data_IF_401349910493
#
_entry.id   IF_401349910493
#
_cell.length_a   1.000
_cell.length_b   1.000
_cell.length_c   1.000
_cell.angle_alpha   90.00
_cell.angle_beta   90.00
_cell.angle_gamma   90.00
#
_symmetry.space_group_name_H-M   'P 1'
#
loop_
_entity.id
_entity.type
_entity.pdbx_description
1 polymer ?
#
# COMPACT_ATOMS: atom_id res chain seq x y z
N UNK A 1 -31.88 1.24 -0.78
CA UNK A 1 -31.02 -0.31 -0.42
C UNK A 1 -31.81 -0.28 1.20
N UNK A 2 -31.08 -1.29 1.39
CA UNK A 2 -31.49 -2.22 3.13
C UNK A 2 -30.90 -1.32 4.29
N UNK A 3 -29.96 -0.65 3.57
CA UNK A 3 -29.05 0.07 4.89
C UNK A 3 -29.71 1.33 5.53
N UNK A 4 -30.24 1.91 4.26
CA UNK A 4 -31.42 3.55 4.37
C UNK A 4 -31.83 3.00 5.17
N UNK A 5 -32.99 1.93 5.27
CA UNK A 5 -34.53 1.78 5.83
C UNK A 5 -34.04 1.09 7.22
N UNK A 6 -32.76 0.55 7.18
CA UNK A 6 -32.12 -0.14 9.13
C UNK A 6 -31.98 1.21 9.59
N UNK A 7 -31.51 2.37 8.73
CA UNK A 7 -31.09 3.69 10.03
C UNK A 7 -31.96 4.65 9.88
N UNK A 8 -32.95 5.09 9.13
CA UNK A 8 -34.34 5.40 9.54
C UNK A 8 -34.74 4.50 10.62
N UNK A 9 -34.93 3.26 10.57
CA UNK A 9 -35.54 2.72 11.56
C UNK A 9 -34.91 2.74 12.93
N UNK A 10 -33.56 2.56 13.03
CA UNK A 10 -32.32 2.81 14.49
C UNK A 10 -32.76 3.95 14.72
N UNK A 11 -32.85 4.91 13.89
CA UNK A 11 -32.88 6.31 14.40
C UNK A 11 -34.33 7.20 14.77
N UNK A 12 -35.21 6.15 14.32
CA UNK A 12 -36.62 6.37 14.67
C UNK A 12 -36.67 5.98 16.59
N UNK A 13 -36.19 4.88 16.18
CA UNK A 13 -36.41 3.55 17.55
C UNK A 13 -35.85 5.04 18.87
N UNK A 14 -34.10 5.60 18.33
CA UNK A 14 -33.34 6.13 19.69
C UNK A 14 -33.93 7.14 19.66
N UNK A 15 -34.50 7.68 18.92
CA UNK A 15 -35.19 9.12 18.91
C UNK A 15 -37.06 9.11 20.33
N UNK A 16 -37.38 7.71 19.91
CA UNK A 16 -39.23 7.78 20.13
C UNK A 16 -39.00 7.17 21.51
N UNK A 17 -37.84 6.70 22.18
CA UNK A 17 -38.54 6.37 23.69
C UNK A 17 -39.01 4.99 23.56
N UNK A 18 -39.04 3.67 22.73
CA UNK A 18 -39.59 2.40 22.71
C UNK A 18 -38.82 1.77 23.01
N UNK A 19 -38.49 1.38 24.42
CA UNK A 19 -37.70 0.64 25.59
C UNK A 19 -38.00 -0.60 25.56
N UNK A 20 -38.56 -1.33 24.30
CA UNK A 20 -39.08 -2.56 23.88
C UNK A 20 -37.37 -3.04 23.75
N UNK A 21 -37.46 -4.43 23.77
CA UNK A 21 -36.13 -5.06 23.30
C UNK A 21 -37.19 -5.89 22.01
N UNK A 22 -37.40 -5.32 21.12
CA UNK A 22 -38.02 -5.99 19.64
C UNK A 22 -36.64 -6.62 19.48
N UNK A 23 -37.07 -8.14 18.92
CA UNK A 23 -35.79 -9.03 18.07
C UNK A 23 -35.35 -8.33 17.24
N UNK A 24 -34.27 -8.11 16.70
CA UNK A 24 -33.62 -7.75 15.08
C UNK A 24 -34.47 -7.81 14.05
N UNK A 25 -35.04 -6.92 13.36
CA UNK A 25 -36.20 -6.72 12.19
C UNK A 25 -35.62 -7.10 11.20
N UNK A 26 -35.86 -7.74 10.17
CA UNK A 26 -35.38 -8.31 8.56
C UNK A 26 -34.19 -7.00 8.26
N UNK A 27 -34.33 -5.60 8.49
CA UNK A 27 -33.55 -4.42 7.79
C UNK A 27 -32.26 -4.50 8.85
N UNK A 28 -32.38 -4.48 9.82
CA UNK A 28 -31.27 -5.03 11.11
C UNK A 28 -30.74 -5.90 10.73
N UNK A 29 -30.69 -7.67 10.44
CA UNK A 29 -30.35 -8.56 10.29
C UNK A 29 -29.47 -8.38 9.05
N UNK A 30 -30.21 -7.88 7.89
CA UNK A 30 -29.25 -7.43 6.57
C UNK A 30 -28.93 -6.52 6.16
N UNK A 31 -28.63 -5.27 7.53
CA UNK A 31 -27.46 -4.74 7.66
C UNK A 31 -26.23 -5.32 8.37
N UNK A 32 -26.22 -6.17 9.71
CA UNK A 32 -25.58 -6.91 10.14
C UNK A 32 -25.15 -8.05 9.48
N UNK A 33 -25.45 -8.48 8.33
CA UNK A 33 -25.06 -9.86 7.60
C UNK A 33 -24.12 -9.00 6.74
N UNK A 34 -24.88 -7.85 5.95
CA UNK A 34 -23.59 -7.25 4.77
C UNK A 34 -22.34 -6.41 5.54
N UNK A 35 -22.65 -6.02 6.68
CA UNK A 35 -21.35 -5.66 7.03
C UNK A 35 -20.40 -6.83 7.60
N UNK A 36 -20.78 -7.57 8.59
CA UNK A 36 -20.63 -8.83 9.26
C UNK A 36 -19.25 -9.44 7.63
N UNK A 37 -20.24 -9.41 6.79
CA UNK A 37 -19.55 -10.20 5.19
C UNK A 37 -18.27 -9.34 4.82
N UNK A 38 -18.28 -7.95 5.32
CA UNK A 38 -17.24 -7.18 4.79
C UNK A 38 -16.17 -6.75 5.87
N UNK A 39 -16.68 -7.33 7.59
CA UNK A 39 -15.72 -7.10 8.14
C UNK A 39 -15.86 -7.96 9.49
N UNK A 40 -14.79 -9.25 8.78
CA UNK A 40 -15.53 -10.76 9.25
C UNK A 40 -14.72 -10.97 10.85
N UNK A 41 -13.63 -9.87 11.04
CA UNK A 41 -12.69 -10.41 12.01
C UNK A 41 -13.44 -9.30 13.25
N UNK A 42 -14.80 -8.76 13.24
CA UNK A 42 -14.93 -7.76 14.61
C UNK A 42 -16.52 -8.30 14.68
N UNK A 43 -17.29 -7.99 16.12
CA UNK A 43 -17.91 -8.40 16.78
C UNK A 43 -19.39 -7.18 16.80
N UNK A 44 -19.82 -6.53 15.59
CA UNK A 44 -19.93 -5.51 15.55
C UNK A 44 -21.56 -5.67 16.19
N UNK A 45 -21.77 -4.37 17.40
CA UNK A 45 -22.81 -3.97 18.33
C UNK A 45 -23.56 -3.64 17.20
N UNK A 46 -24.72 -3.05 18.47
CA UNK A 46 -25.73 -2.29 17.48
C UNK A 46 -25.20 -0.70 17.22
N UNK A 47 -24.68 -0.53 18.32
CA UNK A 47 -24.27 1.05 18.18
C UNK A 47 -22.78 0.75 17.22
N UNK A 48 -22.01 0.21 16.94
CA UNK A 48 -21.18 0.27 15.86
C UNK A 48 -21.84 -0.02 14.70
N UNK A 49 -22.99 -0.45 14.53
CA UNK A 49 -23.63 -0.62 13.28
C UNK A 49 -24.34 0.51 13.07
N UNK A 50 -25.15 1.17 14.14
CA UNK A 50 -25.40 2.72 14.08
C UNK A 50 -24.26 3.92 13.77
N UNK A 51 -22.81 3.75 13.83
CA UNK A 51 -21.91 4.49 13.70
C UNK A 51 -21.41 4.18 12.19
N UNK A 52 -21.21 3.21 12.08
CA UNK A 52 -21.23 2.63 10.51
C UNK A 52 -21.87 3.18 9.17
N UNK A 53 -23.05 3.20 9.59
CA UNK A 53 -24.46 3.21 8.85
C UNK A 53 -24.79 5.50 9.03
N UNK A 54 -24.47 5.97 10.37
CA UNK A 54 -24.42 7.02 10.30
C UNK A 54 -23.77 7.84 9.27
N UNK A 55 -22.15 7.35 9.32
CA UNK A 55 -21.05 7.66 8.40
C UNK A 55 -21.65 7.07 7.20
N UNK A 56 -22.01 6.47 6.73
CA UNK A 56 -21.98 6.34 5.46
C UNK A 56 -23.29 6.57 4.49
N UNK A 57 -24.26 6.99 5.51
CA UNK A 57 -25.40 7.53 4.58
C UNK A 57 -25.20 9.07 3.39
N UNK A 58 -24.51 9.69 4.19
CA UNK A 58 -23.83 11.43 3.05
C UNK A 58 -24.10 10.49 1.83
N UNK A 59 -23.79 9.22 1.82
CA UNK A 59 -22.56 8.40 0.24
C UNK A 59 -23.16 8.27 -0.58
N UNK A 60 -24.85 7.24 0.39
CA UNK A 60 -25.77 6.81 -0.50
C UNK A 60 -27.24 6.93 -0.77
N UNK A 61 -27.71 8.69 0.30
CA UNK A 61 -28.85 9.17 0.36
C UNK A 61 -28.36 10.47 1.03
N UNK A 62 -27.89 11.33 0.06
CA UNK A 62 -27.11 12.73 0.63
C UNK A 62 -28.44 13.36 1.29
N UNK A 63 -29.90 13.62 1.19
CA UNK A 63 -31.01 14.30 1.19
C UNK A 63 -31.44 13.37 2.83
N UNK A 64 -31.21 12.50 3.15
CA UNK A 64 -31.52 11.53 4.20
C UNK A 64 -31.93 11.90 5.49
N UNK A 65 -30.95 12.73 5.91
CA UNK A 65 -30.13 13.43 7.24
C UNK A 65 -31.03 14.49 7.60
N UNK A 66 -31.16 15.31 6.24
CA UNK A 66 -31.82 16.41 6.18
C UNK A 66 -33.58 16.29 6.41
N UNK A 67 -33.98 15.75 5.62
CA UNK A 67 -35.37 15.07 6.20
C UNK A 67 -35.68 14.41 7.37
N UNK A 68 -34.86 13.51 7.80
CA UNK A 68 -35.41 12.78 9.09
C UNK A 68 -35.01 13.99 10.15
N UNK A 69 -33.70 14.88 10.21
CA UNK A 69 -33.91 15.92 11.37
C UNK A 69 -34.92 16.78 11.22
N UNK A 70 -35.47 17.47 9.97
CA UNK A 70 -36.88 18.24 9.57
C UNK A 70 -37.92 17.81 10.03
N UNK A 71 -38.28 16.96 10.08
CA UNK A 71 -39.42 15.84 10.59
C UNK A 71 -39.64 16.00 11.97
N UNK A 72 -38.61 15.84 12.65
CA UNK A 72 -37.81 15.47 14.39
C UNK A 72 -37.91 16.97 14.95
N UNK A 73 -37.72 17.81 14.39
CA UNK A 73 -37.14 19.22 14.96
C UNK A 73 -38.10 20.49 14.65
N UNK A 74 -38.64 20.58 13.36
CA UNK A 74 -39.84 20.92 12.32
C UNK A 74 -38.29 22.35 12.05
N UNK A 75 -38.83 23.30 11.35
CA UNK A 75 -37.78 24.61 10.62
C UNK A 75 -36.52 25.67 12.03
N UNK A 76 -35.92 24.82 11.56
CA UNK A 76 -34.62 25.85 12.65
C UNK A 76 -33.25 25.34 13.05
N UNK A 77 -32.08 26.07 13.51
CA UNK A 77 -31.22 25.27 13.56
C UNK A 77 -31.30 24.90 15.16
N UNK A 78 -30.72 23.50 15.22
CA UNK A 78 -30.97 22.40 16.69
C UNK A 78 -29.12 22.12 16.92
N UNK A 79 -28.84 23.32 17.48
CA UNK A 79 -27.37 23.23 18.02
C UNK A 79 -27.05 21.67 19.42
N UNK A 80 -27.82 21.33 19.35
CA UNK A 80 -27.88 20.17 20.27
C UNK A 80 -27.95 18.38 19.31
N UNK A 81 -28.01 18.69 18.19
CA UNK A 81 -28.12 17.56 17.35
C UNK A 81 -26.53 17.90 16.82
N UNK A 82 -25.93 19.04 16.56
CA UNK A 82 -24.71 19.09 15.50
C UNK A 82 -24.63 18.89 14.47
N UNK A 83 -23.89 18.17 13.57
CA UNK A 83 -24.05 18.66 12.26
C UNK A 83 -23.50 19.45 11.56
N UNK A 84 -22.92 19.59 10.42
CA UNK A 84 -22.27 20.36 9.69
C UNK A 84 -22.79 20.26 8.04
N UNK A 85 -23.07 21.68 7.62
CA UNK A 85 -23.46 21.75 5.96
C UNK A 85 -22.21 21.51 5.00
N UNK A 86 -22.17 20.36 4.32
CA UNK A 86 -21.75 20.36 3.25
C UNK A 86 -20.99 21.78 2.83
N UNK A 87 -19.87 22.49 2.16
CA UNK A 87 -19.57 23.08 1.48
C UNK A 87 -20.30 23.14 -0.44
N UNK A 88 -19.79 21.82 -0.88
CA UNK A 88 -20.07 20.88 -1.93
C UNK A 88 -21.08 20.04 -1.58
N UNK A 89 -21.50 19.13 -1.09
CA UNK A 89 -22.21 18.30 -0.84
C UNK A 89 -24.09 18.91 -0.56
N UNK A 90 -23.89 20.12 -0.13
CA UNK A 90 -25.02 20.62 0.27
C UNK A 90 -25.81 19.84 1.31
N UNK A 91 -25.64 18.79 1.49
CA UNK A 91 -26.06 18.35 2.79
C UNK A 91 -25.74 18.27 4.02
N UNK A 92 -26.52 17.15 5.13
CA UNK A 92 -25.67 17.17 6.46
C UNK A 92 -24.99 16.08 6.81
N UNK A 93 -23.57 16.73 6.96
CA UNK A 93 -22.13 15.47 7.55
C UNK A 93 -23.00 15.59 9.15
N UNK A 94 -22.69 14.25 9.39
CA UNK A 94 -22.32 14.07 11.03
C UNK A 94 -21.27 14.51 11.44
N UNK A 95 -21.33 15.19 12.85
CA UNK A 95 -20.67 15.03 14.06
C UNK A 95 -20.24 14.36 14.51
N UNK A 96 -19.32 13.81 15.15
CA UNK A 96 -18.98 13.50 16.80
C UNK A 96 -20.22 13.76 17.74
N UNK A 97 -20.58 15.20 17.97
CA UNK A 97 -21.80 15.34 18.50
C UNK A 97 -23.12 14.85 18.11
N UNK A 98 -23.57 15.06 16.63
CA UNK A 98 -24.65 14.30 16.56
C UNK A 98 -24.78 12.74 16.66
N UNK A 99 -23.66 11.90 16.67
CA UNK A 99 -23.25 10.35 17.07
C UNK A 99 -23.70 10.13 18.30
N UNK A 100 -22.88 11.32 19.08
CA UNK A 100 -23.00 11.60 20.38
C UNK A 100 -24.94 11.17 20.99
N UNK A 101 -25.15 11.99 20.62
CA UNK A 101 -26.65 12.77 20.96
C UNK A 101 -28.09 11.68 20.52
N UNK A 102 -27.36 10.80 19.14
CA UNK A 102 -28.33 10.32 19.11
C UNK A 102 -28.17 8.83 19.76
N UNK A 103 -27.09 8.67 19.94
CA UNK A 103 -27.13 7.34 20.88
C UNK A 103 -26.78 7.08 22.41
N UNK A 104 -26.91 8.86 22.85
CA UNK A 104 -26.84 9.10 24.33
C UNK A 104 -28.07 10.27 25.01
N UNK A 105 -28.38 10.96 24.03
CA UNK A 105 -29.25 12.10 24.00
C UNK A 105 -29.06 13.19 25.47
N UNK A 106 -29.14 13.31 25.96
CA UNK A 106 -29.48 14.66 27.04
C UNK A 106 -28.90 13.57 28.66
N UNK A 107 -28.69 11.67 28.51
CA UNK A 107 -28.09 11.51 29.82
C UNK A 107 -26.44 11.75 29.74
N UNK A 108 -26.82 12.64 31.07
CA UNK A 108 -24.74 12.40 31.02
C UNK A 108 -23.92 11.69 31.08
N UNK A 109 -24.42 10.29 32.14
CA UNK A 109 -24.08 9.47 32.16
C UNK A 109 -23.60 8.53 31.07
N UNK A 110 -24.77 8.45 30.21
CA UNK A 110 -24.95 7.75 29.01
C UNK A 110 -23.85 8.43 28.39
N UNK A 111 -23.95 9.65 27.72
CA UNK A 111 -22.85 10.86 27.34
C UNK A 111 -21.24 10.19 27.46
N UNK A 112 -21.21 10.09 28.57
CA UNK A 112 -19.55 9.81 29.31
C UNK A 112 -19.48 8.05 28.11
N UNK A 113 -20.15 7.15 28.77
CA UNK A 113 -20.31 6.41 28.51
C UNK A 113 -19.64 5.72 27.03
N UNK A 114 -20.14 6.62 25.66
CA UNK A 114 -20.78 6.55 24.49
C UNK A 114 -19.43 7.03 24.03
N UNK A 115 -18.92 7.81 24.83
CA UNK A 115 -17.36 8.86 24.52
C UNK A 115 -16.50 8.04 24.84
N UNK A 116 -16.62 7.52 25.55
CA UNK A 116 -15.47 6.61 26.13
C UNK A 116 -15.00 5.22 25.29
N UNK A 117 -16.04 4.25 25.41
CA UNK A 117 -16.16 3.09 24.53
C UNK A 117 -16.56 3.51 23.60
N UNK A 118 -16.95 4.25 22.65
CA UNK A 118 -17.30 3.90 21.32
C UNK A 118 -16.54 5.24 20.48
N UNK A 119 -16.60 6.50 20.60
CA UNK A 119 -16.31 7.97 20.00
C UNK A 119 -14.29 8.30 20.80
N UNK A 120 -13.64 7.11 20.60
CA UNK A 120 -12.60 7.13 21.24
C UNK A 120 -11.76 6.70 20.38
N UNK A 121 -10.53 7.11 20.58
CA UNK A 121 -9.45 6.83 19.25
C UNK A 121 -8.84 5.08 19.64
N UNK A 122 -9.87 4.36 21.03
CA UNK A 122 -8.95 3.28 21.08
C UNK A 122 -10.26 2.38 20.52
N UNK A 123 -11.16 2.99 20.47
CA UNK A 123 -12.22 1.83 19.59
C UNK A 123 -11.71 1.26 18.49
N UNK A 124 -12.29 0.34 17.41
CA UNK A 124 -11.56 -0.36 16.56
C UNK A 124 -12.17 0.47 15.37
N UNK A 125 -13.34 0.83 15.13
CA UNK A 125 -13.56 1.79 14.20
C UNK A 125 -12.71 3.11 13.75
N UNK A 126 -12.12 3.42 15.24
CA UNK A 126 -11.12 4.44 15.16
C UNK A 126 -9.79 4.37 14.72
N UNK A 127 -9.22 2.88 15.37
CA UNK A 127 -8.08 2.88 15.58
C UNK A 127 -7.54 1.50 14.22
N UNK A 128 -8.45 1.28 13.62
CA UNK A 128 -8.28 0.28 12.14
C UNK A 128 -8.72 1.64 11.24
N UNK A 129 -8.72 2.67 11.21
CA UNK A 129 -9.00 3.91 10.26
C UNK A 129 -10.67 3.65 9.58
N UNK A 130 -11.60 2.84 9.97
CA UNK A 130 -13.11 2.83 9.65
C UNK A 130 -13.87 3.78 9.12
N UNK A 131 -13.80 4.66 10.61
CA UNK A 131 -14.02 6.18 10.64
C UNK A 131 -13.28 6.98 11.28
N UNK A 132 -13.22 8.30 11.16
CA UNK A 132 -12.30 9.01 11.82
C UNK A 132 -13.41 9.96 12.23
N UNK A 133 -12.91 11.09 13.14
CA UNK A 133 -13.39 12.52 13.92
C UNK A 133 -12.22 13.77 12.91
N UNK A 134 -12.74 14.39 12.16
CA UNK A 134 -11.84 15.63 11.90
C UNK A 134 -11.60 16.24 13.22
N UNK A 135 -10.70 17.08 13.15
CA UNK A 135 -10.57 18.09 14.64
C UNK A 135 -11.44 19.07 14.66
N UNK A 136 -12.35 19.41 15.68
CA UNK A 136 -12.69 20.52 15.53
C UNK A 136 -11.78 22.19 15.69
N UNK A 137 -12.52 22.92 15.17
CA UNK A 137 -11.90 24.54 15.05
C UNK A 137 -11.28 24.71 16.56
N UNK A 138 -10.29 25.41 16.96
CA UNK A 138 -9.99 25.86 17.58
C UNK A 138 -10.72 26.89 18.52
N UNK A 139 -10.99 26.44 19.93
CA UNK A 139 -12.46 26.83 20.95
C UNK A 139 -13.13 25.79 20.65
N UNK A 140 -13.30 25.53 20.06
CA UNK A 140 -15.03 24.73 20.03
C UNK A 140 -14.72 23.26 20.39
N UNK A 141 -15.83 22.55 21.18
CA UNK A 141 -15.77 21.13 21.46
C UNK A 141 -15.34 20.29 20.45
N UNK A 142 -14.42 18.84 21.35
CA UNK A 142 -13.80 18.23 20.79
C UNK A 142 -14.81 17.22 19.02
N UNK A 143 -16.25 17.19 20.06
CA UNK A 143 -16.82 16.28 19.08
C UNK A 143 -17.94 17.25 17.72
N UNK A 144 -17.27 17.99 17.97
CA UNK A 144 -17.67 19.25 16.60
C UNK A 144 -17.29 19.01 15.55
N UNK A 145 -16.17 18.32 15.57
CA UNK A 145 -15.58 17.70 14.22
C UNK A 145 -16.79 16.82 13.28
N UNK A 146 -16.44 16.96 11.94
CA UNK A 146 -17.27 16.10 11.16
C UNK A 146 -16.90 14.43 11.64
N UNK A 147 -17.99 13.49 11.75
CA UNK A 147 -17.78 11.98 11.55
C UNK A 147 -17.49 11.85 10.36
N UNK A 148 -16.31 11.06 9.45
CA UNK A 148 -16.62 10.63 8.48
C UNK A 148 -16.06 9.01 8.31
N UNK A 149 -16.53 8.36 7.47
CA UNK A 149 -15.97 7.16 7.03
C UNK A 149 -14.75 7.33 5.92
N UNK A 150 -14.04 6.24 6.18
CA UNK A 150 -12.59 6.53 5.63
C UNK A 150 -12.98 5.82 3.80
N UNK A 151 -12.44 6.91 2.33
CA UNK A 151 -13.54 6.37 1.17
C UNK A 151 -13.23 5.24 0.95
N UNK A 152 -11.79 4.18 1.00
CA UNK A 152 -12.02 2.64 0.94
C UNK A 152 -13.10 1.80 1.19
N UNK A 153 -13.66 2.31 2.71
CA UNK A 153 -15.01 1.65 3.25
C UNK A 153 -16.34 1.84 2.73
N UNK A 154 -15.70 3.36 1.84
CA UNK A 154 -17.48 3.84 1.21
C UNK A 154 -17.42 3.36 0.15
N UNK A 155 -16.46 2.79 -0.40
CA UNK A 155 -16.21 2.35 -2.06
C UNK A 155 -16.65 1.26 -1.66
N UNK A 156 -15.78 0.36 -0.86
CA UNK A 156 -16.94 -1.00 0.00
C UNK A 156 -17.37 -1.31 -0.29
N UNK A 157 -18.70 -0.77 0.73
CA UNK A 157 -20.08 -0.50 1.25
C UNK A 157 -20.90 -0.05 0.10
N UNK A 158 -20.15 0.47 -1.06
CA UNK A 158 -21.02 1.04 -2.14
C UNK A 158 -20.94 0.17 -3.22
N UNK A 159 -19.42 -0.16 -3.76
CA UNK A 159 -19.71 -0.76 -5.12
C UNK A 159 -19.46 -2.26 -4.70
N UNK A 160 -18.79 -2.92 -3.59
CA UNK A 160 -18.78 -4.49 -3.19
C UNK A 160 -17.21 -4.21 -3.48
N UNK A 161 -16.36 -3.34 -4.49
CA UNK A 161 -14.93 -3.35 -4.24
C UNK A 161 -14.03 -2.39 -3.55
N UNK A 162 -12.63 -2.68 -3.79
CA UNK A 162 -11.93 -1.43 -3.53
C UNK A 162 -11.16 -0.97 -4.60
N UNK A 163 -11.47 -0.21 -5.09
CA UNK A 163 -10.07 0.04 -6.04
C UNK A 163 -8.89 0.42 -5.82
N UNK A 164 -7.73 0.14 -6.48
CA UNK A 164 -6.10 0.18 -6.22
C UNK A 164 -6.47 1.63 -6.15
N UNK A 165 -5.19 2.15 -5.34
CA UNK A 165 -5.04 4.00 -5.83
C UNK A 165 -4.31 3.90 -7.02
N UNK A 166 -4.57 4.97 -7.90
CA UNK A 166 -4.34 5.10 -9.54
C UNK A 166 -2.90 6.00 -8.54
N UNK A 167 -1.69 6.11 -9.54
CA UNK A 167 -0.49 6.57 -9.40
C UNK A 167 -1.10 7.89 -10.02
N UNK A 168 -0.13 9.17 -8.76
CA UNK A 168 -0.74 10.48 -9.67
C UNK A 168 0.62 11.19 -8.86
N UNK A 169 0.36 13.12 -8.73
CA UNK A 169 0.85 13.45 -8.14
C UNK A 169 0.88 13.47 -6.58
N UNK A 170 -0.73 13.34 -5.91
CA UNK A 170 -1.07 12.66 -4.69
C UNK A 170 -0.78 11.42 -3.87
N UNK A 171 -0.26 10.69 -4.49
CA UNK A 171 -0.36 9.04 -4.26
C UNK A 171 1.04 8.60 -5.52
N UNK A 172 2.09 8.79 -5.00
CA UNK A 172 3.37 8.54 -6.02
C UNK A 172 3.93 6.90 -5.90
N UNK A 173 3.05 6.08 -6.29
CA UNK A 173 3.04 4.99 -6.26
C UNK A 173 2.45 4.28 -7.15
N UNK A 174 2.95 3.33 -8.04
CA UNK A 174 2.40 2.09 -8.76
C UNK A 174 2.69 0.80 -8.58
N UNK A 175 0.89 0.08 -8.44
CA UNK A 175 1.02 -0.98 -8.21
C UNK A 175 1.64 -2.12 -9.21
N UNK A 176 2.60 -2.64 -8.88
CA UNK A 176 3.83 -3.83 -9.77
C UNK A 176 2.88 -5.30 -9.69
N UNK A 177 3.14 -5.65 -10.46
CA UNK A 177 3.09 -7.77 -10.83
C UNK A 177 3.40 -8.07 -11.28
N UNK A 178 3.72 -9.66 -11.81
CA UNK A 178 4.61 -10.12 -12.34
C UNK A 178 3.91 -11.52 -12.86
N UNK A 179 4.06 -12.06 -14.23
CA UNK A 179 2.95 -13.19 -14.43
C UNK A 179 4.54 -14.21 -14.29
N UNK A 180 5.56 -13.88 -13.92
CA UNK A 180 6.47 -14.84 -13.44
C UNK A 180 6.32 -15.61 -12.62
N UNK A 181 7.34 -16.76 -12.16
CA UNK A 181 7.66 -17.52 -11.05
C UNK A 181 8.59 -17.19 -10.13
N UNK A 182 9.26 -18.02 -9.29
CA UNK A 182 10.03 -18.58 -8.96
C UNK A 182 10.96 -19.29 -9.55
N UNK A 183 10.48 -19.89 -10.50
CA UNK A 183 11.43 -20.92 -11.27
C UNK A 183 11.99 -19.86 -12.29
N UNK A 184 11.73 -18.94 -12.89
CA UNK A 184 11.97 -18.23 -13.98
C UNK A 184 13.32 -16.73 -13.32
N UNK A 185 13.21 -16.61 -11.48
CA UNK A 185 13.86 -15.98 -10.85
C UNK A 185 15.20 -16.73 -10.58
N UNK A 186 16.36 -16.33 -11.71
CA UNK A 186 17.76 -17.57 -11.02
C UNK A 186 18.47 -16.17 -10.50
N UNK A 187 19.03 -16.97 -8.81
CA UNK A 187 19.66 -16.12 -8.32
C UNK A 187 20.73 -16.68 -7.53
N UNK A 188 21.99 -16.07 -7.33
CA UNK A 188 23.26 -16.38 -6.38
C UNK A 188 22.50 -17.14 -5.38
N UNK A 189 23.31 -18.34 -5.09
CA UNK A 189 22.94 -19.63 -3.60
C UNK A 189 22.41 -18.19 -2.57
N UNK A 190 23.37 -17.77 -2.20
CA UNK A 190 23.40 -16.94 -1.09
C UNK A 190 22.41 -15.95 -1.40
N UNK A 191 22.42 -15.02 -1.71
CA UNK A 191 21.09 -14.18 -2.61
C UNK A 191 20.42 -14.69 -2.23
N UNK A 192 19.58 -16.46 -2.50
CA UNK A 192 18.51 -16.62 -2.59
C UNK A 192 17.64 -17.34 -1.35
N UNK A 193 18.83 -17.50 -0.28
CA UNK A 193 19.01 -17.90 0.83
C UNK A 193 18.30 -16.74 1.91
N UNK A 194 19.36 -15.31 1.52
CA UNK A 194 18.54 -14.02 1.92
C UNK A 194 17.25 -14.08 2.16
N UNK A 195 16.67 -14.14 0.52
CA UNK A 195 15.33 -14.04 0.25
C UNK A 195 14.53 -15.01 0.61
N UNK A 196 15.03 -16.22 0.74
CA UNK A 196 14.32 -17.09 1.65
C UNK A 196 14.08 -16.85 3.17
N UNK A 197 14.92 -15.89 3.87
CA UNK A 197 14.54 -15.29 4.96
C UNK A 197 13.31 -13.95 5.07
N UNK A 198 13.78 -13.45 3.75
CA UNK A 198 12.38 -12.85 3.67
C UNK A 198 11.00 -13.46 3.92
N UNK A 199 10.80 -14.60 3.09
CA UNK A 199 10.00 -15.16 2.92
C UNK A 199 9.20 -15.83 4.13
N UNK A 200 10.17 -16.56 5.16
CA UNK A 200 9.74 -16.66 6.40
C UNK A 200 9.41 -15.83 7.37
N UNK A 201 9.95 -14.28 6.88
CA UNK A 201 8.78 -13.17 7.79
C UNK A 201 7.66 -12.98 7.55
N UNK A 202 7.70 -13.29 5.74
CA UNK A 202 6.17 -12.26 5.27
C UNK A 202 5.57 -13.39 6.21
N UNK A 203 5.29 -14.83 6.30
CA UNK A 203 4.92 -15.66 6.71
C UNK A 203 4.39 -15.91 7.97
N UNK A 204 5.87 -15.66 8.65
CA UNK A 204 5.90 -16.06 10.53
C UNK A 204 6.10 -14.46 11.52
N UNK A 205 6.23 -13.64 10.93
CA UNK A 205 6.15 -12.68 11.26
C UNK A 205 5.47 -11.66 11.94
N UNK A 206 4.42 -11.73 11.98
CA UNK A 206 2.74 -11.32 12.81
C UNK A 206 2.89 -12.54 13.38
N UNK A 207 3.02 -13.67 13.66
CA UNK A 207 3.07 -14.76 14.96
C UNK A 207 3.86 -14.52 15.87
N UNK A 208 5.66 -14.22 15.52
CA UNK A 208 6.73 -14.39 16.06
C UNK A 208 6.36 -13.07 16.96
N UNK A 209 5.45 -11.69 16.06
CA UNK A 209 5.32 -10.45 17.36
C UNK A 209 4.43 -10.95 18.22
N UNK A 210 3.34 -11.55 18.43
CA UNK A 210 1.80 -11.61 18.66
C UNK A 210 2.02 -12.81 19.58
N UNK A 211 2.18 -13.80 18.88
CA UNK A 211 2.37 -15.29 19.47
C UNK A 211 3.49 -15.45 20.78
N UNK A 212 4.62 -14.90 20.22
CA UNK A 212 5.49 -15.00 20.68
C UNK A 212 6.17 -13.80 22.03
N UNK A 213 5.28 -12.72 21.89
CA UNK A 213 5.21 -11.54 22.76
C UNK A 213 6.77 -10.91 22.32
N UNK A 214 7.28 -10.65 21.04
CA UNK A 214 8.55 -10.24 20.59
C UNK A 214 8.39 -8.71 20.40
N UNK A 215 6.95 -8.41 19.84
CA UNK A 215 6.20 -7.02 19.72
C UNK A 215 7.18 -5.80 21.00
N UNK A 216 7.34 -6.35 21.97
CA UNK A 216 7.98 -5.53 23.18
C UNK A 216 9.60 -5.36 22.84
N UNK A 217 10.23 -6.10 21.81
CA UNK A 217 11.71 -6.11 21.54
C UNK A 217 11.65 -5.87 20.22
N UNK A 218 11.44 -5.88 19.31
CA UNK A 218 11.36 -5.36 17.98
C UNK A 218 10.11 -4.69 17.68
N UNK A 219 10.34 -3.49 16.94
CA UNK A 219 9.33 -3.01 16.68
C UNK A 219 8.69 -3.43 15.26
N UNK A 220 7.33 -3.73 14.64
CA UNK A 220 6.95 -4.18 13.83
C UNK A 220 7.08 -3.58 12.43
N UNK A 221 6.64 -4.76 11.34
CA UNK A 221 7.58 -4.04 10.29
C UNK A 221 8.98 -4.57 9.83
N UNK A 222 9.28 -4.86 8.54
CA UNK A 222 11.10 -5.64 7.94
C UNK A 222 11.09 -4.50 7.10
N UNK A 223 12.78 -4.16 6.81
CA UNK A 223 13.04 -3.09 5.93
C UNK A 223 14.67 -4.15 5.25
N UNK A 224 14.41 -4.07 4.06
CA UNK A 224 15.38 -4.88 3.31
C UNK A 224 16.22 -3.64 2.65
N UNK A 225 17.73 -3.93 1.87
CA UNK A 225 18.16 -3.16 1.03
C UNK A 225 18.48 -4.13 0.15
N UNK A 226 18.08 -4.11 -1.68
CA UNK A 226 18.53 -5.08 -2.00
C UNK A 226 19.82 -4.01 -3.16
N UNK A 227 20.36 -4.50 -3.05
CA UNK A 227 21.41 -3.34 -4.12
C UNK A 227 22.36 -4.21 -4.93
N UNK A 228 23.09 -3.90 -6.03
CA UNK A 228 23.85 -4.49 -6.65
C UNK A 228 23.71 -3.93 -8.42
N UNK A 229 23.97 -4.38 -9.34
CA UNK A 229 24.10 -3.62 -10.54
C UNK A 229 22.32 -3.95 -11.15
N UNK A 230 22.15 -3.25 -12.03
CA UNK A 230 21.02 -2.67 -13.14
C UNK A 230 20.72 -4.61 -13.45
N UNK A 231 19.46 -4.79 -13.70
CA UNK A 231 19.07 -5.77 -14.37
C UNK A 231 19.45 -7.27 -13.70
N UNK A 232 19.58 -7.20 -12.49
CA UNK A 232 19.97 -8.79 -11.72
C UNK A 232 18.81 -9.06 -10.52
N UNK A 233 17.75 -8.51 -10.89
CA UNK A 233 16.76 -9.07 -10.62
C UNK A 233 15.96 -8.56 -9.35
N UNK A 234 16.23 -7.28 -8.93
CA UNK A 234 15.66 -6.65 -7.79
C UNK A 234 13.75 -6.95 -7.86
N UNK A 235 13.67 -5.58 -9.16
CA UNK A 235 12.59 -5.42 -8.64
C UNK A 235 11.83 -6.65 -8.70
N UNK A 236 12.01 -7.98 -9.91
CA UNK A 236 11.39 -9.12 -10.03
C UNK A 236 11.17 -10.12 -8.73
N UNK A 237 11.78 -9.95 -7.87
CA UNK A 237 12.16 -10.70 -6.53
C UNK A 237 10.83 -10.04 -5.28
N UNK A 238 10.97 -8.85 -5.42
CA UNK A 238 10.07 -7.73 -4.72
C UNK A 238 8.28 -8.16 -5.64
N UNK A 239 8.11 -8.57 -6.60
CA UNK A 239 7.20 -9.05 -7.14
C UNK A 239 6.80 -10.11 -7.30
N UNK A 240 7.51 -11.21 -6.74
CA UNK A 240 7.26 -12.44 -6.21
C UNK A 240 7.34 -12.52 -5.18
N UNK A 241 7.61 -11.88 -4.05
CA UNK A 241 7.89 -11.99 -2.52
C UNK A 241 6.19 -11.17 -2.15
N UNK A 242 5.85 -10.27 -3.30
CA UNK A 242 4.21 -10.42 -3.22
C UNK A 242 3.10 -11.05 -3.46
N UNK A 243 3.30 -11.64 -4.23
CA UNK A 243 2.58 -13.13 -5.44
C UNK A 243 2.77 -14.08 -4.29
N UNK A 244 4.05 -14.46 -3.32
CA UNK A 244 3.91 -15.72 -2.45
C UNK A 244 3.12 -15.12 -0.76
N UNK A 245 3.07 -14.05 -0.63
CA UNK A 245 2.53 -13.87 0.33
C UNK A 245 1.26 -13.14 0.01
N UNK A 246 0.83 -13.01 -1.28
CA UNK A 246 -0.56 -12.28 -1.23
C UNK A 246 -1.34 -11.09 -1.10
N UNK A 247 0.24 -10.21 -0.98
CA UNK A 247 0.48 -8.63 -0.63
C UNK A 247 0.56 -8.13 -1.78
N UNK A 248 -0.03 -6.44 -2.09
CA UNK A 248 0.70 -5.73 -3.03
C UNK A 248 1.77 -5.72 -3.28
N UNK A 249 2.23 -5.32 -4.43
CA UNK A 249 3.09 -4.45 -4.27
C UNK A 249 3.22 -2.85 -4.92
N UNK A 250 3.73 -1.70 -4.37
CA UNK A 250 3.40 -0.43 -4.17
C UNK A 250 5.27 0.09 -4.76
N UNK A 251 5.32 -0.18 -6.28
CA UNK A 251 6.76 1.15 -6.73
C UNK A 251 6.72 2.04 -6.45
N UNK A 252 7.11 2.63 -5.10
CA UNK A 252 7.53 4.28 -5.05
C UNK A 252 8.42 4.72 -5.37
N UNK A 253 7.86 5.66 -6.37
CA UNK A 253 8.61 6.83 -7.46
C UNK A 253 9.12 7.85 -6.82
N UNK A 254 10.43 7.80 -6.29
CA UNK A 254 11.59 8.48 -5.17
C UNK A 254 11.80 9.84 -6.02
N UNK A 255 11.82 9.55 -7.12
CA UNK A 255 12.33 11.00 -8.00
C UNK A 255 10.75 12.13 -8.06
N UNK A 256 9.51 11.30 -8.20
CA UNK A 256 8.36 12.33 -7.82
C UNK A 256 8.22 12.67 -6.63
N UNK A 257 8.99 11.77 -5.26
CA UNK A 257 8.81 12.22 -4.32
C UNK A 257 9.61 13.69 -3.82
N UNK A 258 11.01 13.39 -4.26
CA UNK A 258 12.07 14.42 -3.92
C UNK A 258 11.96 15.71 -5.07
N UNK A 259 10.69 16.05 -5.15
CA UNK A 259 10.48 17.49 -6.49
C UNK A 259 10.91 18.51 -5.92
N UNK A 260 10.98 19.98 -6.66
CA UNK A 260 11.28 20.93 -6.45
C UNK A 260 10.13 21.62 -5.50
N UNK A 261 9.49 21.53 -5.29
CA UNK A 261 8.05 21.93 -3.94
C UNK A 261 8.76 21.52 -2.71
N UNK A 262 9.26 22.19 -1.77
CA UNK A 262 9.17 22.05 -0.31
C UNK A 262 8.38 22.27 0.73
N UNK A 263 7.68 20.64 1.04
CA UNK A 263 6.82 20.77 1.69
C UNK A 263 5.26 19.62 1.18
N UNK A 264 5.57 19.28 -0.12
CA UNK A 264 4.07 19.04 -0.85
C UNK A 264 4.88 17.04 -0.55
N UNK A 265 5.93 17.11 -0.73
CA UNK A 265 7.29 15.70 -0.64
C UNK A 265 6.36 15.11 0.75
N UNK A 266 6.62 15.65 2.24
CA UNK A 266 6.32 14.72 3.02
C UNK A 266 4.73 14.67 3.08
N UNK A 267 3.49 15.37 2.90
CA UNK A 267 2.38 15.41 2.53
C UNK A 267 2.16 14.01 1.63
N UNK A 268 2.22 14.14 0.27
CA UNK A 268 2.47 12.80 -0.25
C UNK A 268 2.86 11.71 0.11
N UNK A 269 4.00 11.72 0.81
CA UNK A 269 4.79 10.65 1.36
C UNK A 269 3.84 9.90 2.86
N UNK A 270 3.39 11.00 3.66
CA UNK A 270 2.45 10.80 4.81
C UNK A 270 0.93 9.57 4.27
N UNK A 271 0.56 10.63 2.88
CA UNK A 271 -0.74 10.19 2.67
C UNK A 271 -0.19 8.56 2.33
N UNK A 272 0.69 8.12 1.63
CA UNK A 272 1.64 7.40 0.92
C UNK A 272 1.49 5.59 2.02
N UNK A 273 2.16 6.53 2.92
CA UNK A 273 2.23 5.40 4.01
C UNK A 273 1.18 5.37 4.87
N UNK A 274 0.41 6.25 5.30
CA UNK A 274 -1.27 6.14 5.92
C UNK A 274 -2.31 5.31 4.96
N UNK A 275 -2.10 5.53 4.07
CA UNK A 275 -2.94 4.43 2.92
C UNK A 275 -2.35 3.19 2.91
N UNK A 276 -1.09 2.78 3.35
CA UNK A 276 -0.64 1.69 3.56
C UNK A 276 -0.51 0.70 5.04
N UNK A 277 -0.82 1.69 5.89
CA UNK A 277 -0.85 0.85 7.56
C UNK A 277 -1.48 -0.10 7.62
N UNK A 278 -2.80 0.10 7.05
CA UNK A 278 -3.55 -1.23 7.41
C UNK A 278 -3.92 -2.28 6.88
N UNK A 279 -3.50 -2.30 5.43
CA UNK A 279 -2.73 -3.01 4.13
C UNK A 279 -1.99 -4.32 3.53
N UNK A 280 -1.06 -4.12 4.67
CA UNK A 280 0.17 -5.26 4.35
C UNK A 280 0.99 -5.11 2.89
N UNK A 281 0.83 -3.78 2.63
CA UNK A 281 1.18 -3.52 1.15
C UNK A 281 2.93 -3.97 1.53
N UNK A 282 3.76 -4.31 0.29
CA UNK A 282 5.22 -4.34 0.40
C UNK A 282 5.15 -3.10 -0.51
N UNK A 283 6.22 -1.99 -0.16
CA UNK A 283 6.39 -0.92 -0.57
C UNK A 283 8.11 -1.14 -0.98
N UNK A 284 7.91 -1.12 -2.58
CA UNK A 284 9.12 -0.88 -3.00
C UNK A 284 10.04 0.40 -3.57
N UNK A 285 10.71 0.77 -2.82
CA UNK A 285 11.01 2.16 -3.19
C UNK A 285 12.43 1.71 -4.40
N UNK A 286 12.15 2.03 -5.54
CA UNK A 286 13.44 2.15 -6.56
C UNK A 286 14.47 3.12 -6.40
N UNK A 287 15.44 2.78 -7.46
CA UNK A 287 16.42 3.80 -7.32
C UNK A 287 16.35 4.82 -6.12
N UNK A 288 16.73 4.06 -5.18
CA UNK A 288 17.10 4.73 -3.68
C UNK A 288 18.59 5.76 -3.53
N UNK A 289 19.43 5.49 -4.68
CA UNK A 289 20.65 6.12 -4.70
C UNK A 289 20.17 7.27 -5.01
N UNK A 290 19.06 8.13 -5.31
CA UNK A 290 18.44 9.22 -5.68
C UNK A 290 18.67 10.09 -4.08
N UNK A 291 18.48 9.33 -3.27
CA UNK A 291 18.23 9.75 -2.36
C UNK A 291 19.89 9.85 -1.08
N UNK A 292 20.66 8.98 -1.93
CA UNK A 292 21.59 8.97 -1.18
C UNK A 292 23.20 9.13 -1.71
N UNK A 293 23.04 10.11 -3.20
CA UNK A 293 24.35 10.39 -4.02
C UNK A 293 24.94 11.16 -2.88
N UNK A 294 26.33 11.14 -3.29
CA UNK A 294 27.47 12.08 -1.96
C UNK A 294 26.63 13.56 -3.09
N UNK A 295 26.17 14.28 -1.79
CA UNK A 295 26.35 15.91 -1.42
C UNK A 295 26.64 16.27 -0.94
N UNK A 296 28.16 16.48 -1.58
CA UNK A 296 29.22 16.77 -0.88
C UNK A 296 29.45 18.34 -0.35
N UNK A 297 29.05 18.38 1.30
CA UNK A 297 29.35 20.18 1.56
C UNK A 297 27.64 20.60 1.82
N UNK A 298 27.75 20.85 2.64
CA UNK A 298 26.46 22.11 2.86
C UNK A 298 26.97 23.38 2.77
N UNK A 299 26.79 23.47 1.79
CA UNK A 299 27.24 24.97 1.03
C UNK A 299 26.21 25.86 0.88
N UNK A 300 24.34 25.02 0.48
CA UNK A 300 23.09 26.17 0.17
C UNK A 300 22.01 25.37 1.10
N UNK A 301 21.31 26.63 1.46
CA UNK A 301 19.88 26.15 2.23
C UNK A 301 19.26 24.77 1.58
N UNK A 302 19.16 25.12 0.34
CA UNK A 302 18.75 23.66 -0.48
C UNK A 302 18.98 22.06 0.05
N UNK A 303 20.60 22.16 0.39
CA UNK A 303 20.86 21.06 1.00
C UNK A 303 20.66 20.70 2.14
N UNK A 304 19.94 21.00 3.16
CA UNK A 304 19.58 21.22 4.52
C UNK A 304 17.97 20.91 4.58
N UNK A 305 17.05 21.11 3.49
CA UNK A 305 15.79 20.65 3.21
C UNK A 305 15.78 19.26 2.88
N UNK A 306 16.93 19.38 1.73
CA UNK A 306 16.63 17.68 1.38
C UNK A 306 17.18 16.77 2.36
N UNK A 307 18.19 17.08 3.32
CA UNK A 307 18.49 16.37 4.50
C UNK A 307 17.51 15.63 5.52
N UNK A 308 16.50 16.87 5.36
CA UNK A 308 15.27 17.07 6.25
C UNK A 308 14.15 16.08 5.56
N UNK A 309 14.08 15.78 4.55
CA UNK A 309 13.07 14.97 3.86
C UNK A 309 13.31 13.55 3.57
N UNK A 310 14.66 13.39 3.70
CA UNK A 310 15.34 11.88 3.61
C UNK A 310 15.50 11.61 5.39
N UNK A 311 15.24 12.32 6.23
CA UNK A 311 15.26 11.70 7.67
C UNK A 311 13.54 11.92 7.89
N UNK A 312 12.44 12.41 7.09
CA UNK A 312 11.37 12.08 7.45
C UNK A 312 10.80 10.81 6.71
N UNK A 313 11.56 10.51 5.63
CA UNK A 313 11.27 9.21 4.90
C UNK A 313 11.22 8.33 5.63
N UNK A 314 12.73 7.86 5.81
CA UNK A 314 13.42 7.33 6.93
C UNK A 314 12.39 6.95 8.00
N UNK A 315 12.09 8.35 8.94
CA UNK A 315 11.26 8.01 10.15
C UNK A 315 9.72 7.28 9.52
N UNK A 316 9.23 8.03 8.90
CA UNK A 316 8.00 6.94 7.81
C UNK A 316 8.38 5.09 7.95
N UNK A 317 9.28 4.69 6.87
CA UNK A 317 9.65 3.66 6.92
C UNK A 317 10.03 2.64 7.90
N UNK A 318 10.64 3.88 9.03
CA UNK A 318 10.51 2.66 10.39
C UNK A 318 9.69 2.94 11.13
N UNK A 319 8.56 3.49 10.81
CA UNK A 319 7.02 3.54 11.37
C UNK A 319 6.34 2.32 10.57
N UNK A 320 6.48 1.99 9.94
CA UNK A 320 6.16 1.30 8.93
C UNK A 320 5.62 -0.11 9.22
N UNK A 321 4.79 -1.11 9.77
CA UNK A 321 4.38 -2.49 10.13
C UNK A 321 4.32 -3.58 9.19
N UNK A 322 4.55 -2.96 7.85
CA UNK A 322 5.15 -4.34 6.69
C UNK A 322 6.19 -4.51 6.31
N UNK A 323 6.49 -4.56 4.98
CA UNK A 323 7.81 -5.34 3.87
C UNK A 323 8.09 -3.95 3.47
N UNK A 324 9.37 -2.95 4.07
CA UNK A 324 9.72 -2.07 3.03
C UNK A 324 11.01 -2.96 1.95
N UNK A 325 10.72 -2.90 0.97
CA UNK A 325 12.27 -2.68 -0.22
C UNK A 325 12.64 -1.44 -0.40
N UNK A 326 13.81 -0.99 -0.09
CA UNK A 326 14.68 -0.20 -0.99
C UNK A 326 15.32 -0.59 -2.18
N UNK A 327 15.61 -0.66 -3.29
CA UNK A 327 16.93 -1.04 -4.37
C UNK A 327 17.55 0.39 -4.69
N UNK A 328 18.83 -0.45 -4.84
CA UNK A 328 19.91 0.62 -4.90
C UNK A 328 20.89 -0.21 -5.81
N UNK A 329 21.59 0.88 -7.16
CA UNK A 329 22.69 0.03 -7.98
C UNK A 329 24.06 0.75 -7.49
N UNK A 330 23.70 1.65 -6.42
CA UNK A 330 25.14 1.93 -5.48
C UNK A 330 25.14 1.81 -4.07
N UNK A 331 25.42 0.47 -3.58
CA UNK A 331 25.62 0.80 -2.21
C UNK A 331 27.02 1.33 -2.05
N UNK A 332 27.97 1.78 -2.14
CA UNK A 332 29.18 2.64 -1.44
C UNK A 332 28.70 3.80 -0.84
N UNK A 333 27.49 4.45 -2.08
CA UNK A 333 27.19 5.66 -1.48
C UNK A 333 26.28 6.02 -0.40
N UNK A 334 25.95 4.67 0.30
CA UNK A 334 25.33 4.61 1.58
C UNK A 334 26.37 4.64 2.89
N UNK A 335 25.23 5.68 3.36
CA UNK A 335 26.15 5.53 4.85
C UNK A 335 25.65 4.61 5.50
N UNK A 336 26.69 4.21 7.12
CA UNK A 336 26.84 3.13 7.59
C UNK A 336 25.33 2.84 8.42
N UNK A 337 25.11 4.63 9.12
CA UNK A 337 24.09 4.26 10.11
C UNK A 337 22.77 4.70 9.85
N UNK A 338 22.67 4.29 7.95
CA UNK A 338 21.63 4.06 7.39
C UNK A 338 21.37 2.62 7.20
N UNK A 339 22.75 2.33 6.82
CA UNK A 339 22.86 0.68 6.70
C UNK A 339 22.37 -0.12 8.28
N UNK A 340 22.55 0.58 8.92
CA UNK A 340 22.13 -0.36 10.41
C UNK A 340 20.78 -0.69 10.58
N UNK A 341 19.74 0.56 10.20
CA UNK A 341 18.30 0.30 10.25
C UNK A 341 17.67 -0.44 9.51
N UNK A 342 18.32 -1.27 8.40
CA UNK A 342 17.72 -2.46 7.86
C UNK A 342 18.23 -4.02 8.27
N UNK A 343 17.10 -4.82 8.63
CA UNK A 343 17.30 -5.85 8.93
C UNK A 343 18.02 -7.04 8.13
N UNK A 344 17.96 -6.66 6.49
CA UNK A 344 18.52 -7.45 5.62
C UNK A 344 19.24 -6.55 4.57
N UNK A 345 19.92 -6.96 4.39
CA UNK A 345 20.86 -6.35 3.57
C UNK A 345 21.33 -7.47 2.00
N UNK A 346 20.78 -7.38 1.30
CA UNK A 346 20.61 -8.60 0.08
C UNK A 346 21.43 -7.62 -1.65
N UNK A 347 22.75 -9.05 -1.58
CA UNK A 347 23.28 -8.65 -2.28
C UNK A 347 22.95 -9.15 -4.04
N UNK A 348 22.55 -8.53 -5.05
CA UNK A 348 22.33 -9.33 -6.35
C UNK A 348 23.57 -8.90 -7.57
N UNK A 349 24.44 -9.51 -7.11
CA UNK A 349 25.70 -9.87 -7.76
C UNK A 349 25.17 -9.86 -9.66
N UNK A 350 26.13 -9.60 -10.53
CA UNK A 350 25.60 -10.24 -11.92
C UNK A 350 25.94 -11.86 -12.14
N UNK A 351 25.02 -12.03 -12.37
CA UNK A 351 24.83 -13.63 -12.55
C UNK A 351 25.87 -14.37 -12.69
N UNK A 352 26.71 -15.49 -12.51
CA UNK A 352 27.81 -16.71 -12.56
C UNK A 352 27.84 -17.35 -13.95
N UNK A 353 28.64 -17.71 -15.04
CA UNK A 353 27.94 -18.63 -16.11
C UNK A 353 27.12 -19.96 -15.95
N UNK A 354 27.33 -20.02 -15.02
CA UNK A 354 25.86 -21.59 -14.94
C UNK A 354 24.84 -21.02 -14.42
N UNK A 355 24.24 -19.62 -14.21
CA UNK A 355 23.57 -18.84 -13.99
C UNK A 355 23.05 -18.25 -15.04
N UNK A 356 23.95 -17.93 -15.32
CA UNK A 356 23.29 -16.83 -17.30
C UNK A 356 23.21 -18.12 -17.88
N UNK A 357 23.79 -19.58 -18.03
CA UNK A 357 22.68 -20.73 -18.76
C UNK A 357 21.62 -20.66 -18.49
N UNK A 358 21.29 -20.71 -17.02
CA UNK A 358 19.94 -21.00 -16.91
C UNK A 358 18.85 -19.76 -17.19
N UNK A 359 19.41 -18.37 -17.45
CA UNK A 359 18.89 -17.62 -17.65
C UNK A 359 18.53 -17.92 -19.43
N UNK A 360 19.72 -17.71 -19.55
CA UNK A 360 19.57 -18.40 -21.38
C UNK A 360 18.45 -19.29 -21.84
N UNK A 361 18.54 -20.46 -21.45
CA UNK A 361 17.76 -21.51 -21.03
C UNK A 361 16.11 -21.06 -20.84
N UNK A 362 16.22 -20.25 -19.72
CA UNK A 362 14.48 -19.57 -19.64
C UNK A 362 14.55 -18.78 -20.75
N UNK A 363 14.98 -17.89 -20.81
CA UNK A 363 14.50 -16.90 -21.72
C UNK A 363 14.25 -16.95 -23.60
N UNK A 364 15.13 -18.21 -23.61
CA UNK A 364 14.65 -18.56 -24.94
C UNK A 364 13.31 -18.94 -25.41
N UNK A 365 12.31 -18.66 -26.15
CA UNK A 365 11.13 -18.99 -26.00
C UNK A 365 10.88 -20.86 -26.58
N UNK A 366 10.26 -21.65 -26.07
CA UNK A 366 9.91 -22.90 -26.53
C UNK A 366 10.04 -22.98 -28.09
N UNK A 367 9.56 -22.17 -28.52
CA UNK A 367 8.90 -22.13 -30.19
C UNK A 367 9.78 -21.96 -31.36
N UNK A 368 10.93 -21.58 -30.68
CA UNK A 368 12.39 -21.61 -31.24
C UNK A 368 13.49 -22.70 -31.18
N UNK A 369 13.99 -22.86 -32.11
CA UNK A 369 14.69 -23.61 -31.77
C UNK A 369 16.18 -23.65 -32.28
N UNK A 370 17.47 -23.68 -31.91
CA UNK A 370 18.79 -23.27 -31.75
C UNK A 370 19.16 -24.13 -33.22
N UNK A 371 20.11 -23.24 -34.12
CA UNK A 371 21.18 -24.05 -34.73
C UNK A 371 21.62 -24.75 -33.95
N UNK A 372 22.51 -25.98 -34.91
CA UNK A 372 23.80 -27.20 -34.19
C UNK A 372 24.81 -26.10 -33.92
N UNK A 373 25.24 -24.82 -34.22
CA UNK A 373 26.49 -24.14 -33.98
C UNK A 373 26.45 -23.40 -32.73
N UNK A 374 24.83 -23.46 -31.91
CA UNK A 374 24.43 -22.39 -30.82
C UNK A 374 24.69 -23.13 -29.51
N UNK A 375 26.52 -22.93 -29.20
CA UNK A 375 26.54 -23.42 -27.77
C UNK A 375 25.88 -21.97 -26.69
N UNK A 376 25.11 -21.90 -26.11
CA UNK A 376 24.53 -21.19 -24.60
C UNK A 376 25.42 -21.76 -23.78
N UNK A 377 26.33 -22.72 -23.57
CA UNK A 377 27.18 -22.52 -22.41
C UNK A 377 28.15 -22.80 -22.77
N UNK A 378 28.96 -22.10 -24.08
CA UNK A 378 30.19 -21.06 -24.47
C UNK A 378 29.75 -19.52 -24.28
N UNK A 379 28.75 -19.43 -24.75
CA UNK A 379 27.81 -17.93 -24.83
C UNK A 379 28.04 -17.58 -23.32
N UNK A 380 27.51 -18.12 -22.26
CA UNK A 380 27.19 -18.21 -20.92
C UNK A 380 28.83 -18.01 -20.07
N UNK A 381 29.61 -18.60 -21.14
CA UNK A 381 31.10 -18.44 -20.20
C UNK A 381 32.06 -17.29 -20.47
N UNK A 382 31.78 -16.58 -22.09
CA UNK A 382 32.06 -15.81 -22.37
C UNK A 382 31.70 -14.38 -22.49
N UNK A 383 30.06 -14.00 -21.93
CA UNK A 383 29.72 -13.09 -22.20
C UNK A 383 29.24 -12.43 -20.60
N UNK A 384 29.72 -11.32 -19.81
CA UNK A 384 29.30 -10.86 -18.46
C UNK A 384 28.35 -9.93 -18.94
N UNK A 385 26.81 -10.53 -18.64
CA UNK A 385 25.71 -9.84 -18.73
C UNK A 385 24.36 -10.54 -17.66
N UNK A 386 23.58 -9.21 -17.51
CA UNK A 386 22.50 -9.00 -16.31
C UNK A 386 21.49 -10.25 -17.02
N UNK A 387 20.26 -10.53 -15.85
CA UNK A 387 19.60 -10.90 -16.61
C UNK A 387 18.80 -10.34 -17.65
N UNK A 388 18.67 -9.04 -17.09
CA UNK A 388 17.82 -8.24 -17.83
C UNK A 388 18.14 -8.11 -19.70
N UNK A 389 19.71 -7.97 -19.72
CA UNK A 389 20.41 -7.87 -20.71
C UNK A 389 20.10 -8.89 -21.69
N UNK A 390 20.24 -10.13 -21.20
CA UNK A 390 19.78 -11.56 -21.87
C UNK A 390 18.81 -11.31 -22.46
N UNK A 391 17.34 -11.10 -21.26
CA UNK A 391 16.04 -11.11 -21.97
C UNK A 391 16.23 -9.43 -23.35
N UNK A 392 16.78 -8.69 -23.50
CA UNK A 392 16.81 -7.56 -24.03
C UNK A 392 17.12 -8.11 -25.35
N UNK A 393 18.40 -9.18 -25.28
CA UNK A 393 19.25 -9.49 -26.83
C UNK A 393 17.96 -11.05 -27.33
N UNK A 394 17.62 -11.91 -25.89
CA UNK A 394 16.67 -12.54 -26.72
C UNK A 394 15.47 -12.01 -27.90
N UNK A 395 14.84 -10.59 -26.29
CA UNK A 395 13.49 -9.94 -27.96
C UNK A 395 13.95 -9.67 -28.83
N UNK A 396 15.33 -8.88 -29.19
CA UNK A 396 15.82 -8.53 -30.28
C UNK A 396 16.14 -9.67 -31.30
N UNK A 397 16.69 -11.12 -30.96
CA UNK A 397 16.83 -11.98 -31.10
C UNK A 397 15.01 -12.96 -32.11
N UNK A 398 14.60 -12.79 -31.20
CA UNK A 398 13.18 -12.81 -31.67
C UNK A 398 11.96 -12.43 -32.46
N UNK A 399 12.49 -10.94 -32.41
CA UNK A 399 11.77 -10.59 -33.54
C UNK A 399 12.62 -10.31 -35.12
N UNK A 400 13.54 -10.35 -35.09
CA UNK A 400 14.37 -10.38 -36.31
C UNK A 400 13.90 -12.09 -36.47
N UNK A 401 14.12 -13.01 -36.02
CA UNK A 401 13.79 -14.31 -36.32
C UNK A 401 12.65 -14.28 -37.14
N UNK A 402 11.74 -13.72 -36.33
CA UNK A 402 10.28 -13.38 -36.75
C UNK A 402 10.26 -12.73 -38.08
N UNK A 403 10.61 -11.83 -38.32
CA UNK A 403 11.03 -11.09 -39.36
C UNK A 403 11.42 -11.45 -40.60
N UNK A 404 11.70 -12.45 -40.47
CA UNK A 404 12.67 -13.08 -41.71
C UNK A 404 12.01 -14.67 -42.03
N UNK A 405 10.90 -14.93 -40.88
CA UNK A 405 10.21 -15.83 -41.91
C UNK A 405 10.46 -16.98 -40.69
N UNK A 406 11.47 -17.23 -40.06
CA UNK A 406 12.12 -18.39 -39.55
C UNK A 406 11.42 -18.78 -38.31
N UNK A 407 11.99 -20.04 -37.39
CA UNK A 407 11.59 -20.60 -36.09
C UNK A 407 13.48 -21.37 -35.53
N UNK A 408 14.12 -20.49 -36.08
CA UNK A 408 15.31 -20.85 -36.01
C UNK A 408 16.31 -19.32 -35.40
N UNK A 409 16.96 -20.05 -34.28
CA UNK A 409 17.84 -18.99 -33.76
C UNK A 409 19.35 -19.39 -34.26
N UNK A 410 20.07 -18.25 -34.87
CA UNK A 410 20.98 -18.15 -35.97
C UNK A 410 22.70 -17.95 -34.50
N UNK A 411 23.40 -18.72 -35.15
CA UNK A 411 24.83 -18.27 -34.19
C UNK A 411 25.02 -16.41 -34.59
N UNK A 412 25.33 -16.44 -35.46
CA UNK A 412 24.90 -14.79 -36.30
C UNK A 412 23.85 -13.55 -35.72
N UNK A 413 22.65 -14.65 -35.37
CA UNK A 413 21.84 -13.19 -35.00
C UNK A 413 22.21 -12.62 -33.52
N UNK A 414 22.49 -13.98 -32.84
CA UNK A 414 22.51 -14.49 -31.58
C UNK A 414 23.77 -13.45 -30.69
N UNK A 415 24.89 -13.33 -31.68
CA UNK A 415 26.44 -12.56 -31.62
C UNK A 415 26.37 -11.35 -31.70
N UNK A 416 25.16 -11.13 -33.20
CA UNK A 416 24.75 -9.33 -33.33
C UNK A 416 23.74 -9.20 -32.09
N UNK A 417 22.66 -9.45 -31.57
CA UNK A 417 21.79 -9.23 -30.48
C UNK A 417 23.50 -9.02 -29.16
N UNK A 418 24.21 -9.99 -28.94
CA UNK A 418 25.31 -9.99 -28.01
C UNK A 418 25.66 -7.96 -28.00
N UNK A 419 26.41 -8.36 -29.25
CA UNK A 419 27.00 -7.05 -29.37
C UNK A 419 26.59 -5.60 -29.66
N UNK A 420 24.82 -5.72 -29.92
CA UNK A 420 24.13 -4.54 -29.96
C UNK A 420 24.36 -4.06 -27.92
N UNK A 421 24.05 -4.85 -27.37
CA UNK A 421 23.83 -4.64 -25.72
C UNK A 421 24.83 -4.52 -25.52
N UNK A 422 25.97 -5.26 -25.87
CA UNK A 422 27.19 -4.54 -24.89
C UNK A 422 27.88 -3.47 -25.62
N UNK A 423 27.49 -2.43 -26.67
CA UNK A 423 27.63 -1.35 -27.23
C UNK A 423 27.07 -0.80 -26.52
N UNK A 424 25.90 -0.68 -26.21
CA UNK A 424 25.01 0.00 -25.28
C UNK A 424 25.34 0.02 -23.80
N UNK A 425 25.78 -1.06 -23.57
CA UNK A 425 26.37 -0.67 -22.14
C UNK A 425 27.99 0.05 -22.27
N UNK A 426 28.22 0.15 -22.96
CA UNK A 426 29.93 1.25 -23.06
C UNK A 426 30.96 -0.01 -22.95
N UNK A 427 30.27 -1.40 -23.04
CA UNK A 427 31.88 -2.67 -23.01
C UNK A 427 31.89 -3.07 -24.33
N UNK A 428 31.67 -2.15 -25.69
CA UNK A 428 32.49 -2.59 -26.87
C UNK A 428 33.60 -2.65 -27.45
N UNK A 429 34.86 -3.10 -26.67
CA UNK A 429 35.72 -2.91 -26.85
C UNK A 429 36.39 -4.49 -27.52
#
# INVERSE_FOLDING_TARGET
>A
MPLSKYFERSFQRRFQQSAAAVQPDESEINALAFFSEKLPEHHLTPDDLFLLTLALIPHQNPVLLDRLFADILGEGEFPQLGGIRGKQHRGILPTGETALFLLAKEDSEERIRIQKEYLSPNHWLFREQVLYLEPALDGEPRLSGKLLMNPDYVELFTTGEVSPPRFSTDFPAQLISTRQEWGDLVLHPHTRQQVESLQHWLEHGNRLLRDWGMDRKFKPGYRALFYGPPGTGKTLTAMLLGKHAGRNVYRVDLSMVVSKYIGETEKNLSKLFDKAEHKDWILFFDEADALFGKRTGVRDAHDRYANQEISYLLQRVEGYNGLVILASNLRENIDDAFLRRFQSLIHFPIPRPGERLRLWQNAIPEALSLEDDVDLKIISDRYEVSGADIMNIVHYCCLETMAQERQVLSLHLLADGIQRELQKLGKGG
#
